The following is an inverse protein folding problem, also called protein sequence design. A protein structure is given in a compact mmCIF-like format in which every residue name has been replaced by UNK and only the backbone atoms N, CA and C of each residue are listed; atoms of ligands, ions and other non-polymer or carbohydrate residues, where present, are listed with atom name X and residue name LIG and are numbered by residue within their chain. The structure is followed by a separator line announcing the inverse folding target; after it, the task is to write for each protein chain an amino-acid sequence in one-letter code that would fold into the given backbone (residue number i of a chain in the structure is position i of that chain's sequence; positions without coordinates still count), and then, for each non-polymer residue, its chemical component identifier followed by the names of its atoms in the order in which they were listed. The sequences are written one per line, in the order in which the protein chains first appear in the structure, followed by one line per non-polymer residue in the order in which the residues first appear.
data_IF_155497576104
#
_entry.id   IF_155497576104
#
_cell.length_a   1.000
_cell.length_b   1.000
_cell.length_c   1.000
_cell.angle_alpha   90.00
_cell.angle_beta   90.00
_cell.angle_gamma   90.00
#
_symmetry.space_group_name_H-M   'P 1'
#
loop_
_entity.id
_entity.type
_entity.pdbx_description
1 polymer ?
#
# COMPACT_ATOMS: atom_id res chain seq x y z
N UNK A 1 -5.97 27.86 2.85
CA UNK A 1 -5.14 28.05 3.40
C UNK A 1 -4.29 27.49 2.07
N UNK A 2 -3.45 28.75 0.73
CA UNK A 2 -2.43 28.16 -0.24
C UNK A 2 -1.51 27.50 0.48
N UNK A 3 -0.66 26.63 0.05
CA UNK A 3 0.29 25.69 0.30
C UNK A 3 1.12 26.80 -0.54
N UNK A 4 2.39 27.50 0.04
CA UNK A 4 3.19 28.00 -0.35
C UNK A 4 4.08 27.40 -1.96
N UNK A 5 4.10 28.11 -2.50
CA UNK A 5 5.09 27.54 -3.45
C UNK A 5 6.16 26.44 -3.34
N UNK A 6 7.29 27.20 -2.43
CA UNK A 6 8.25 26.45 -1.56
C UNK A 6 8.03 25.11 -1.08
N UNK A 7 6.94 24.89 -0.37
CA UNK A 7 5.97 23.93 0.00
C UNK A 7 5.80 22.97 -0.74
N UNK A 8 5.15 22.73 -2.12
CA UNK A 8 5.08 22.56 -3.19
C UNK A 8 6.12 22.01 -3.80
N UNK A 9 7.13 22.80 -4.23
CA UNK A 9 8.62 22.17 -4.27
C UNK A 9 9.33 21.50 -3.72
N UNK A 10 9.12 21.72 -2.24
CA UNK A 10 9.98 20.94 -1.35
C UNK A 10 9.23 19.17 -1.78
N UNK A 11 7.80 19.21 -1.68
CA UNK A 11 6.72 18.02 -1.62
C UNK A 11 7.51 17.31 -2.57
N UNK A 12 7.51 18.22 -3.91
CA UNK A 12 8.11 17.60 -5.11
C UNK A 12 9.36 16.91 -5.02
N UNK A 13 10.53 17.05 -4.48
CA UNK A 13 11.35 16.88 -4.48
C UNK A 13 11.30 15.45 -4.25
N UNK A 14 10.74 15.46 -2.51
CA UNK A 14 11.13 14.33 -1.93
C UNK A 14 9.69 13.26 -2.07
N UNK A 15 8.79 13.45 -3.21
CA UNK A 15 8.05 12.41 -4.16
C UNK A 15 8.82 11.78 -5.27
N UNK A 16 9.78 12.50 -5.99
CA UNK A 16 10.64 12.10 -6.62
C UNK A 16 11.73 11.30 -5.99
N UNK A 17 12.49 11.58 -4.53
CA UNK A 17 13.51 10.71 -3.68
C UNK A 17 12.40 9.48 -3.19
N UNK A 18 11.20 9.45 -2.89
CA UNK A 18 10.50 8.31 -2.51
C UNK A 18 10.85 7.23 -3.03
N UNK A 19 11.45 6.60 -2.56
CA UNK A 19 12.22 4.95 -2.07
C UNK A 19 11.16 4.28 -1.23
N UNK A 20 10.97 2.79 -1.35
CA UNK A 20 10.35 2.23 -0.71
C UNK A 20 11.36 2.10 0.93
N UNK A 21 12.65 2.73 1.11
CA UNK A 21 13.68 2.32 2.13
C UNK A 21 12.91 3.86 2.97
N UNK A 22 12.84 5.01 2.38
CA UNK A 22 12.60 6.41 2.71
C UNK A 22 11.41 6.42 4.05
N UNK A 23 10.31 5.83 4.04
CA UNK A 23 9.96 5.25 4.93
C UNK A 23 9.79 4.13 6.00
N UNK A 24 10.78 4.31 7.06
CA UNK A 24 11.14 3.39 8.08
C UNK A 24 9.86 2.28 8.48
N UNK A 25 10.27 0.75 7.77
CA UNK A 25 9.23 -0.05 8.22
C UNK A 25 8.78 0.08 9.69
N UNK A 26 9.64 0.53 10.95
CA UNK A 26 9.29 0.37 12.21
C UNK A 26 8.63 1.62 12.65
N UNK A 27 7.58 2.68 11.61
CA UNK A 27 6.74 3.61 11.47
C UNK A 27 5.52 2.76 11.94
N UNK A 28 5.17 1.53 10.97
CA UNK A 28 4.09 1.07 11.07
C UNK A 28 4.25 -0.58 12.11
N UNK A 29 2.50 -1.11 13.29
CA UNK A 29 2.55 -1.74 13.51
C UNK A 29 1.98 -2.76 12.61
N UNK A 30 2.98 -4.10 12.68
CA UNK A 30 1.93 -4.96 11.73
C UNK A 30 1.47 -5.96 12.10
N UNK A 31 0.35 -5.98 12.07
CA UNK A 31 -0.04 -7.51 12.79
C UNK A 31 -1.42 -8.22 11.64
N UNK A 32 -1.40 -9.57 12.32
CA UNK A 32 -1.84 -10.58 11.54
C UNK A 32 -2.63 -11.34 12.35
N UNK A 33 -4.00 -11.25 11.56
CA UNK A 33 -5.20 -11.98 12.21
C UNK A 33 -5.76 -13.08 11.36
N UNK A 34 -6.85 -13.84 11.04
CA UNK A 34 -7.72 -14.70 9.94
C UNK A 34 -8.25 -13.81 9.26
N UNK A 35 -8.36 -14.06 8.10
CA UNK A 35 -8.46 -13.63 6.95
C UNK A 35 -9.75 -14.64 7.17
N UNK A 36 -11.46 -13.26 6.42
CA UNK A 36 -12.47 -13.37 6.33
C UNK A 36 -13.23 -14.24 5.26
N UNK A 37 -12.66 -15.08 4.64
CA UNK A 37 -12.87 -15.52 3.48
C UNK A 37 -14.02 -16.67 3.52
N UNK A 38 -14.48 -17.48 2.25
CA UNK A 38 -15.49 -18.30 2.75
C UNK A 38 -14.72 -20.04 2.93
N UNK A 39 -15.23 -20.55 3.76
CA UNK A 39 -14.82 -21.39 5.28
C UNK A 39 -14.16 -22.51 4.47
N UNK A 40 -12.71 -23.19 4.95
CA UNK A 40 -11.96 -24.11 4.47
C UNK A 40 -11.09 -24.47 5.98
N UNK A 41 -10.44 -25.56 6.28
CA UNK A 41 -9.32 -25.65 7.13
C UNK A 41 -8.77 -24.85 7.26
N UNK A 42 -8.33 -24.45 6.03
CA UNK A 42 -6.83 -23.68 6.57
C UNK A 42 -7.05 -22.18 6.67
N UNK A 43 -8.54 -21.72 6.37
CA UNK A 43 -8.73 -20.24 7.09
C UNK A 43 -9.59 -20.35 8.28
N UNK A 44 -9.42 -21.61 8.50
CA UNK A 44 -9.76 -21.10 10.54
C UNK A 44 -8.43 -21.17 11.31
N UNK A 45 -7.71 -22.24 10.68
CA UNK A 45 -6.09 -21.72 11.38
C UNK A 45 -4.92 -21.37 11.11
N UNK A 46 -4.79 -20.57 10.02
CA UNK A 46 -3.56 -19.37 9.32
C UNK A 46 -4.01 -18.29 10.11
N UNK A 47 -3.24 -17.34 10.17
CA UNK A 47 -3.77 -16.11 10.27
C UNK A 47 -2.87 -15.65 9.14
N UNK A 48 -3.27 -15.54 8.40
CA UNK A 48 -2.59 -15.26 7.08
C UNK A 48 -3.17 -13.55 6.61
N UNK A 49 -4.14 -13.23 6.88
CA UNK A 49 -4.26 -11.58 6.62
C UNK A 49 -3.64 -10.68 7.32
N UNK A 50 -2.99 -9.73 6.78
CA UNK A 50 -1.67 -9.27 7.40
C UNK A 50 -2.90 -7.41 7.65
N UNK A 51 -2.24 -6.94 8.80
CA UNK A 51 -2.96 -4.92 9.30
C UNK A 51 -1.69 -4.49 9.60
N UNK A 52 -1.40 -3.52 8.63
CA UNK A 52 -0.57 -2.30 8.76
C UNK A 52 -0.93 -1.27 9.25
N UNK A 53 -1.08 -1.25 10.60
CA UNK A 53 -1.31 0.42 11.22
C UNK A 53 -0.36 1.17 11.22
N UNK A 54 -0.16 2.38 10.25
CA UNK A 54 0.84 3.37 10.66
C UNK A 54 0.09 4.96 10.90
N UNK A 55 0.25 5.01 12.55
CA UNK A 55 0.17 6.46 13.24
C UNK A 55 0.49 7.82 12.67
N UNK A 56 -0.54 8.13 12.27
CA UNK A 56 -0.35 9.67 11.49
C UNK A 56 0.51 10.35 12.04
N UNK A 57 1.23 10.89 12.94
CA UNK A 57 2.00 11.39 13.75
C UNK A 57 3.24 11.15 13.37
N UNK A 58 3.22 9.91 13.06
CA UNK A 58 5.03 9.40 12.99
C UNK A 58 5.00 9.83 11.27
N UNK A 59 3.89 9.13 10.47
CA UNK A 59 4.24 9.41 9.26
C UNK A 59 4.07 10.84 8.63
N UNK A 60 3.33 11.79 9.49
CA UNK A 60 3.41 13.08 9.12
C UNK A 60 4.88 13.71 9.17
N UNK A 61 5.60 13.24 9.79
CA UNK A 61 7.01 13.70 10.49
C UNK A 61 7.98 13.49 8.98
N UNK A 62 7.81 12.20 8.71
CA UNK A 62 8.56 11.96 7.68
C UNK A 62 7.77 12.42 6.41
N UNK A 63 7.21 13.03 6.05
CA UNK A 63 6.12 13.56 4.97
C UNK A 63 6.22 14.98 5.09
N UNK A 64 6.16 15.99 4.00
CA UNK A 64 6.23 17.14 3.48
C UNK A 64 4.36 17.85 4.01
N UNK A 65 4.42 18.77 4.24
CA UNK A 65 3.54 19.59 4.56
C UNK A 65 2.21 19.74 3.59
N UNK A 66 2.18 19.37 2.95
CA UNK A 66 1.35 19.87 1.64
C UNK A 66 0.75 18.43 0.81
N UNK A 67 1.43 17.50 1.72
CA UNK A 67 0.72 16.13 1.46
C UNK A 67 -0.03 15.75 2.18
N UNK A 68 0.13 16.53 3.53
CA UNK A 68 -0.84 16.31 5.20
C UNK A 68 -2.56 15.93 5.00
N UNK A 69 -2.79 16.69 3.87
CA UNK A 69 -4.23 17.11 3.85
C UNK A 69 -4.60 15.70 3.07
N UNK A 70 -4.04 15.49 2.20
CA UNK A 70 -4.57 14.62 0.78
C UNK A 70 -4.50 13.23 1.86
N UNK A 71 -3.26 13.03 2.72
CA UNK A 71 -3.41 11.80 3.53
C UNK A 71 -4.27 11.57 4.29
N UNK A 72 -4.61 12.57 5.55
CA UNK A 72 -5.52 12.29 6.07
C UNK A 72 -7.22 12.45 5.23
N UNK A 73 -7.27 12.81 4.34
CA UNK A 73 -8.29 12.77 3.17
C UNK A 73 -8.62 11.05 2.11
N UNK A 74 -7.27 10.24 3.16
CA UNK A 74 -7.66 9.19 2.29
C UNK A 74 -8.52 8.23 2.95
N UNK A 75 -9.19 7.22 2.33
CA UNK A 75 -10.33 6.06 2.46
C UNK A 75 -9.79 5.06 3.60
N UNK A 76 -7.78 4.95 3.75
CA UNK A 76 -7.26 4.27 4.22
C UNK A 76 -7.48 4.75 6.22
N UNK A 77 -7.51 6.15 6.42
CA UNK A 77 -7.70 6.41 7.77
C UNK A 77 -8.93 6.25 7.98
N UNK A 78 -8.06 5.86 9.85
CA UNK A 78 -9.19 5.18 10.63
C UNK A 78 -9.37 6.72 11.42
N UNK A 79 -10.71 7.46 11.60
CA UNK A 79 -11.18 8.91 11.83
C UNK A 79 -10.52 9.00 13.46
N UNK A 80 -11.26 7.84 14.41
CA UNK A 80 -11.20 7.74 15.52
C UNK A 80 -9.57 7.49 16.38
N UNK A 81 -9.12 6.71 15.37
CA UNK A 81 -7.81 6.31 16.06
C UNK A 81 -6.72 7.22 15.24
N UNK A 82 -6.62 8.14 14.37
CA UNK A 82 -5.76 8.79 13.63
C UNK A 82 -4.89 7.70 12.95
N UNK A 83 -5.05 6.90 12.90
CA UNK A 83 -3.82 5.78 12.29
C UNK A 83 -4.63 5.48 10.97
N UNK A 84 -3.78 5.27 9.69
CA UNK A 84 -3.66 4.95 8.77
C UNK A 84 -3.48 3.11 8.51
N UNK A 85 -4.84 2.79 8.02
CA UNK A 85 -5.03 0.96 8.38
C UNK A 85 -5.12 0.16 7.14
N UNK A 86 -4.33 -0.44 6.72
CA UNK A 86 -3.97 -1.30 5.16
C UNK A 86 -4.18 -2.67 5.33
N UNK A 87 -5.05 -3.09 4.99
CA UNK A 87 -5.17 -4.54 5.00
C UNK A 87 -4.97 -5.22 3.63
N UNK A 88 -4.20 -7.09 4.06
CA UNK A 88 -3.97 -7.42 2.58
C UNK A 88 -4.27 -8.69 2.98
N UNK A 89 -5.04 -9.55 2.36
CA UNK A 89 -5.14 -11.29 2.92
C UNK A 89 -5.29 -11.78 1.38
N UNK A 90 -4.46 -11.45 0.69
CA UNK A 90 -4.72 -11.67 -1.20
C UNK A 90 -3.39 -13.27 -1.34
N UNK A 91 -3.14 -13.60 -0.40
CA UNK A 91 -2.25 -14.56 -0.34
C UNK A 91 -2.47 -15.29 0.40
N UNK A 92 -1.84 -17.37 0.68
CA UNK A 92 -2.04 -17.80 2.33
C UNK A 92 -0.67 -17.52 2.74
N UNK A 93 0.26 -16.80 2.34
CA UNK A 93 1.39 -16.51 3.09
C UNK A 93 1.49 -15.49 3.93
N UNK A 94 2.02 -15.12 5.40
CA UNK A 94 1.55 -13.80 6.01
C UNK A 94 2.75 -12.89 5.48
N UNK A 95 3.65 -13.26 4.84
CA UNK A 95 4.60 -12.65 4.54
C UNK A 95 4.40 -11.58 2.98
N UNK A 96 4.18 -12.84 1.97
CA UNK A 96 3.47 -11.74 0.61
C UNK A 96 2.38 -10.98 1.36
N UNK A 97 1.33 -11.31 2.48
CA UNK A 97 0.56 -10.49 2.59
C UNK A 97 1.34 -8.84 3.41
N UNK A 98 1.83 -9.12 4.18
CA UNK A 98 2.89 -7.56 4.58
C UNK A 98 3.26 -7.16 3.54
N UNK A 99 4.03 -7.51 2.41
CA UNK A 99 4.90 -7.38 1.59
C UNK A 99 3.82 -6.08 0.30
N UNK A 100 2.62 -6.76 0.64
CA UNK A 100 1.16 -6.30 0.29
C UNK A 100 0.92 -4.86 0.52
N UNK A 101 0.86 -5.37 1.62
CA UNK A 101 0.25 -3.59 3.04
C UNK A 101 1.40 -2.70 2.48
N UNK A 102 2.81 -2.90 2.31
CA UNK A 102 3.81 -1.59 2.65
C UNK A 102 3.59 -1.21 1.00
N UNK A 103 3.33 -2.59 0.20
CA UNK A 103 2.66 -1.56 -1.38
C UNK A 103 1.98 -0.47 -1.51
N UNK A 104 1.09 -1.19 -0.94
CA UNK A 104 -0.38 -0.61 -0.52
C UNK A 104 -0.29 1.28 -0.02
N UNK A 105 0.44 1.00 0.83
CA UNK A 105 0.48 2.20 2.04
C UNK A 105 1.82 3.07 0.62
N UNK A 106 2.60 2.77 -0.06
CA UNK A 106 3.43 3.24 -0.94
C UNK A 106 2.65 4.00 -1.75
N UNK A 107 1.24 3.07 -2.76
CA UNK A 107 0.65 3.71 -3.66
C UNK A 107 -0.39 5.32 -3.11
N UNK A 108 -0.79 4.44 -1.73
CA UNK A 108 -1.71 6.06 -0.71
C UNK A 108 -1.02 6.96 -1.29
N UNK A 109 0.19 6.92 -0.58
CA UNK A 109 1.34 8.17 -0.34
C UNK A 109 1.44 9.08 -1.96
N UNK A 110 1.97 8.00 -3.00
CA UNK A 110 1.79 8.24 -4.03
C UNK A 110 0.85 9.35 -4.42
N UNK A 111 -0.44 8.56 -4.54
CA UNK A 111 -1.48 9.39 -5.09
C UNK A 111 -2.25 10.51 -4.62
N UNK A 112 -1.68 10.66 -3.40
CA UNK A 112 -1.78 11.40 -2.61
C UNK A 112 -1.04 12.56 -2.80
N UNK A 113 0.58 12.51 -3.13
CA UNK A 113 1.25 12.97 -3.37
C UNK A 113 0.77 13.99 -5.23
N UNK A 114 0.14 13.16 -5.86
CA UNK A 114 -0.31 13.42 -7.36
C UNK A 114 -1.42 14.61 -7.47
N UNK A 115 -2.49 14.06 -6.27
CA UNK A 115 -3.70 14.73 -6.28
C UNK A 115 -2.92 16.44 -5.24
N UNK A 116 -2.32 16.28 -4.31
CA UNK A 116 -1.76 17.55 -3.66
C UNK A 116 -1.19 18.21 -4.30
N UNK A 117 -0.18 18.14 -5.76
CA UNK A 117 0.31 18.93 -6.13
C UNK A 117 0.54 19.12 -7.83
N UNK A 118 -0.87 20.47 -8.02
CA UNK A 118 -1.47 20.42 -9.52
C UNK A 118 0.18 20.92 -10.48
N UNK A 119 0.51 20.02 -11.65
CA UNK A 119 1.21 20.85 -12.56
C UNK A 119 2.43 19.86 -13.12
N UNK A 120 2.76 18.65 -13.01
CA UNK A 120 3.93 18.49 -13.66
C UNK A 120 3.71 16.55 -13.50
N UNK A 121 2.88 15.81 -14.24
CA UNK A 121 2.95 14.74 -14.74
C UNK A 121 4.31 14.51 -15.26
N UNK A 122 5.23 13.70 -14.58
CA UNK A 122 6.29 13.10 -15.34
C UNK A 122 5.82 11.96 -15.31
N UNK A 123 5.09 11.35 -16.73
CA UNK A 123 4.80 10.11 -17.27
C UNK A 123 5.57 8.95 -16.81
N UNK A 124 7.14 8.62 -16.47
CA UNK A 124 8.31 7.73 -15.83
C UNK A 124 7.56 7.66 -14.70
N UNK A 125 7.21 8.62 -13.94
CA UNK A 125 7.02 7.50 -12.40
C UNK A 125 5.44 7.04 -12.27
N UNK A 126 4.54 7.42 -13.05
CA UNK A 126 3.03 6.73 -13.10
C UNK A 126 3.61 5.37 -14.31
N UNK A 127 4.61 5.35 -15.21
CA UNK A 127 5.01 4.21 -15.68
C UNK A 127 5.63 3.08 -14.40
N UNK A 128 6.67 3.59 -13.50
CA UNK A 128 7.18 2.60 -12.51
C UNK A 128 5.79 2.15 -11.69
N UNK A 129 4.95 3.22 -11.44
CA UNK A 129 4.11 2.80 -10.58
C UNK A 129 3.08 1.49 -10.91
N UNK A 130 2.44 1.93 -12.63
CA UNK A 130 1.84 1.19 -13.19
C UNK A 130 2.79 0.02 -13.28
N UNK A 131 3.94 -0.07 -13.52
CA UNK A 131 4.34 -1.76 -13.77
C UNK A 131 4.55 -2.30 -12.60
N UNK A 132 5.55 -1.75 -11.34
CA UNK A 132 5.00 -2.36 -10.34
C UNK A 132 3.15 -3.10 -9.72
N UNK A 133 2.37 -2.38 -9.95
CA UNK A 133 0.88 -2.83 -10.13
C UNK A 133 0.60 -3.71 -11.30
N UNK A 134 1.47 -4.14 -12.39
CA UNK A 134 1.39 -4.50 -13.78
C UNK A 134 2.00 -6.05 -13.38
N UNK A 135 3.37 -5.90 -12.83
CA UNK A 135 3.73 -7.28 -12.14
C UNK A 135 3.40 -7.84 -10.75
N UNK A 136 2.57 -6.59 -10.37
CA UNK A 136 2.15 -7.60 -8.97
C UNK A 136 0.50 -8.27 -9.49
N UNK A 137 -0.41 -7.73 -10.68
CA UNK A 137 -1.64 -7.89 -11.09
C UNK A 137 -0.91 -9.12 -12.02
N UNK A 138 -0.23 -9.86 -12.79
CA UNK A 138 0.28 -10.61 -13.51
C UNK A 138 0.61 -11.61 -12.77
N UNK A 139 1.57 -11.63 -11.48
CA UNK A 139 1.86 -12.16 -10.55
C UNK A 139 0.89 -12.80 -10.12
N UNK A 140 -0.64 -12.21 -9.76
CA UNK A 140 -1.70 -12.87 -8.49
C UNK A 140 -2.46 -13.26 -10.56
N UNK A 141 -2.24 -13.11 -11.48
CA UNK A 141 -3.10 -13.78 -12.47
C UNK A 141 -2.25 -15.07 -12.65
N UNK A 142 -0.90 -15.39 -12.57
CA UNK A 142 -0.31 -16.26 -12.89
C UNK A 142 -0.42 -16.97 -11.92
N UNK A 143 -0.26 -16.59 -10.45
CA UNK A 143 -0.58 -17.89 -9.90
C UNK A 143 -2.04 -18.44 -9.72
N UNK A 144 -3.16 -17.28 -10.07
CA UNK A 144 -4.48 -17.98 -10.37
C UNK A 144 -4.32 -19.06 -11.45
N UNK A 145 -3.58 -18.88 -12.20
CA UNK A 145 -3.43 -19.83 -13.68
C UNK A 145 -2.99 -20.81 -13.04
N UNK A 146 -2.06 -20.71 -12.56
CA UNK A 146 -1.29 -22.41 -11.89
C UNK A 146 -2.08 -22.98 -10.98
N UNK A 147 -2.34 -22.26 -10.41
CA UNK A 147 -3.34 -22.73 -9.30
C UNK A 147 -4.79 -23.66 -10.02
N UNK A 148 -5.27 -22.89 -10.34
CA UNK A 148 -5.94 -23.56 -11.79
C UNK A 148 -5.98 -24.67 -12.64
N UNK A 149 -4.45 -24.87 -13.40
CA UNK A 149 -4.25 -25.82 -13.78
C UNK A 149 -3.66 -26.96 -13.18
N UNK A 150 -3.19 -26.79 -11.97
CA UNK A 150 -2.96 -27.94 -11.17
C UNK A 150 -3.95 -28.45 -10.40
N UNK A 151 -5.47 -27.97 -10.23
CA UNK A 151 -6.39 -28.45 -9.61
C UNK A 151 -7.06 -28.93 -10.96
N UNK A 152 -6.96 -28.67 -12.09
CA UNK A 152 -7.24 -29.65 -13.39
C UNK A 152 -6.64 -30.75 -13.58
N UNK A 153 -5.47 -30.85 -13.32
CA UNK A 153 -4.56 -32.18 -13.42
C UNK A 153 -4.50 -32.62 -12.43
N UNK A 154 -5.63 -33.16 -11.29
CA UNK A 154 -6.11 -33.57 -10.34
C UNK A 154 -6.90 -34.29 -9.97
N UNK A 155 -8.30 -34.04 -11.98
CA UNK A 155 -9.15 -34.37 -12.20
C UNK A 155 -9.04 -35.72 -13.31
N UNK A 156 -7.43 -36.07 -13.34
CA UNK A 156 -7.52 -37.67 -14.22
C UNK A 156 -7.05 -38.47 -13.43
#
# INVERSE_FOLDING_TARGET
TQASEEDLQIARKWLNDLHADTIPKSIGELSFSRSSGPGGQNVNKVSSKATLQVPLEGLLKHIPSALHSEIKSSRYIAPRSKNLIIQADDSRKQTDNAHSCYARLHQVIVHAGRNAIPGQTSAEQSKRVRNLQKTENEHRLKSKKQHSAKKSSRKG
#
